data_IF_653361163780
#
_entry.id   IF_653361163780
#
_cell.length_a   1.000
_cell.length_b   1.000
_cell.length_c   1.000
_cell.angle_alpha   90.00
_cell.angle_beta   90.00
_cell.angle_gamma   90.00
#
_symmetry.space_group_name_H-M   'P 1'
#
loop_
_entity.id
_entity.type
_entity.pdbx_description
1 polymer ?
#
# COMPACT_ATOMS: atom_id res chain seq x y z
N UNK A 1 2.75 20.77 -8.62
CA UNK A 1 2.05 19.68 -9.21
C UNK A 1 0.27 19.65 -8.28
N UNK A 2 -0.73 20.32 -9.13
CA UNK A 2 -2.36 20.36 -8.31
C UNK A 2 -2.15 19.19 -8.26
N UNK A 3 -2.50 18.27 -7.74
CA UNK A 3 -3.47 17.21 -7.40
C UNK A 3 -4.99 18.02 -7.10
N UNK A 4 -5.63 16.79 -8.21
CA UNK A 4 -7.04 17.45 -7.93
C UNK A 4 -7.78 17.40 -7.15
N UNK A 5 -8.48 18.92 -6.42
CA UNK A 5 -8.89 18.55 -4.73
C UNK A 5 -10.10 17.82 -4.83
N UNK A 6 -10.46 17.27 -5.84
CA UNK A 6 -11.63 16.37 -5.75
C UNK A 6 -11.34 14.83 -5.19
N UNK A 7 -9.65 15.09 -6.18
CA UNK A 7 -9.30 13.38 -5.59
C UNK A 7 -8.92 13.52 -3.80
N UNK A 8 -8.15 14.18 -3.25
CA UNK A 8 -7.60 14.42 -2.01
C UNK A 8 -8.61 14.59 -1.03
N UNK A 9 -9.76 15.07 -1.15
CA UNK A 9 -11.01 14.32 0.01
C UNK A 9 -11.80 12.98 -0.31
N UNK A 10 -11.42 12.03 -1.07
CA UNK A 10 -11.80 10.97 -0.49
C UNK A 10 -10.45 9.91 -0.44
N UNK A 11 -9.16 9.98 -0.60
CA UNK A 11 -8.44 9.55 -0.59
C UNK A 11 -7.29 9.40 0.70
N UNK A 12 -6.79 8.22 1.96
CA UNK A 12 -6.42 8.33 2.54
C UNK A 12 -5.73 7.49 3.25
N UNK A 13 -4.84 7.31 4.10
CA UNK A 13 -3.97 6.25 4.55
C UNK A 13 -4.31 5.77 6.11
N UNK A 14 -4.33 4.80 6.10
CA UNK A 14 -4.65 4.41 7.38
C UNK A 14 -3.40 4.80 8.51
N UNK A 15 -4.23 5.07 9.94
CA UNK A 15 -3.19 5.21 10.67
C UNK A 15 -2.58 4.31 11.43
N UNK A 16 -1.57 4.10 11.56
CA UNK A 16 -0.32 2.90 11.69
C UNK A 16 -0.41 3.11 13.63
N UNK A 17 -0.57 1.46 13.89
CA UNK A 17 -0.41 1.81 15.51
C UNK A 17 0.99 1.45 15.79
N UNK A 18 0.75 1.56 17.07
CA UNK A 18 2.87 1.75 17.99
C UNK A 18 2.82 1.46 19.21
N UNK A 19 3.70 1.45 19.58
CA UNK A 19 4.07 0.79 20.83
C UNK A 19 5.13 1.71 21.33
N UNK A 20 5.42 2.91 20.45
CA UNK A 20 6.10 4.19 21.22
C UNK A 20 5.48 4.96 22.18
N UNK A 21 5.83 5.70 23.06
CA UNK A 21 5.38 6.73 23.70
C UNK A 21 5.07 7.98 22.38
N UNK A 22 3.95 8.54 22.79
CA UNK A 22 3.53 9.49 22.21
C UNK A 22 4.13 11.01 22.87
N UNK A 23 4.63 11.70 21.18
CA UNK A 23 5.35 12.90 21.64
C UNK A 23 4.45 13.59 21.97
N UNK A 24 4.94 15.01 22.28
CA UNK A 24 4.32 16.42 22.99
C UNK A 24 3.25 16.99 21.85
N UNK A 25 3.72 17.18 20.81
CA UNK A 25 3.34 17.20 19.09
C UNK A 25 2.56 16.73 18.28
N UNK A 26 2.62 15.48 18.91
CA UNK A 26 1.48 14.07 18.15
C UNK A 26 0.32 13.88 18.88
N UNK A 27 -0.79 13.80 17.62
CA UNK A 27 -1.71 13.39 18.16
C UNK A 27 -2.48 12.15 18.14
N UNK A 28 -3.18 11.31 19.34
CA UNK A 28 -3.47 9.67 18.88
C UNK A 28 -4.70 9.96 17.76
N UNK A 29 -4.88 8.85 17.44
CA UNK A 29 -5.52 8.39 15.79
C UNK A 29 -5.46 9.45 15.20
N UNK A 30 -4.53 10.29 14.32
CA UNK A 30 -3.75 11.06 13.71
C UNK A 30 -2.54 10.76 13.12
N UNK A 31 -1.79 10.91 13.93
CA UNK A 31 0.19 10.65 13.78
C UNK A 31 -0.05 9.05 13.80
N UNK A 32 -0.48 8.36 14.93
CA UNK A 32 -0.25 6.97 15.00
C UNK A 32 -1.46 6.71 16.11
N UNK A 33 -1.77 5.40 16.40
CA UNK A 33 -2.63 4.83 17.58
C UNK A 33 -1.63 4.39 18.44
N UNK A 34 -1.67 4.74 19.29
CA UNK A 34 -0.78 4.49 20.83
C UNK A 34 -1.16 4.41 21.76
N UNK A 35 -0.37 2.51 21.32
CA UNK A 35 -0.95 1.46 22.00
C UNK A 35 -0.03 1.16 22.95
N UNK A 36 -0.52 0.38 24.39
CA UNK A 36 0.99 0.08 25.18
C UNK A 36 1.69 -1.26 24.47
N UNK A 37 2.50 -1.49 24.92
CA UNK A 37 3.40 -2.62 23.90
C UNK A 37 2.74 -4.46 24.52
N UNK A 38 2.08 -4.34 25.61
CA UNK A 38 1.53 -5.62 25.81
C UNK A 38 0.01 -5.57 25.16
N UNK A 39 -0.33 -4.87 24.95
CA UNK A 39 -1.41 -4.97 23.81
C UNK A 39 -1.27 -5.36 22.68
N UNK A 40 0.18 -4.48 22.05
CA UNK A 40 0.49 -4.60 20.54
C UNK A 40 0.63 -6.02 20.66
N UNK A 41 1.58 -6.30 21.65
CA UNK A 41 1.87 -8.38 21.44
C UNK A 41 0.93 -8.96 21.32
N UNK A 42 -0.45 -8.93 22.20
CA UNK A 42 -1.55 -9.48 22.26
C UNK A 42 -2.14 -9.56 20.48
N UNK A 43 -2.06 -8.63 20.11
CA UNK A 43 -2.73 -8.03 18.99
C UNK A 43 -1.72 -8.84 17.88
N UNK A 44 -0.90 -9.07 18.04
CA UNK A 44 0.42 -10.03 16.76
C UNK A 44 0.14 -11.63 17.29
N UNK A 45 -0.69 -11.46 18.67
CA UNK A 45 -0.69 -12.93 18.37
C UNK A 45 -1.96 -13.18 17.93
N UNK A 46 -3.21 -12.40 18.51
CA UNK A 46 -4.76 -12.48 17.62
C UNK A 46 -4.23 -12.29 16.05
N UNK A 47 -2.87 -11.94 15.34
CA UNK A 47 -3.42 -11.40 14.04
C UNK A 47 -4.31 -10.80 13.68
N UNK A 48 -4.18 -9.77 14.35
CA UNK A 48 -4.79 -8.55 13.95
C UNK A 48 -4.02 -7.58 13.38
N UNK A 49 -2.72 -7.63 13.12
CA UNK A 49 -2.05 -6.81 12.19
C UNK A 49 -1.87 -7.39 10.33
N UNK A 50 -2.20 -6.29 9.45
CA UNK A 50 -1.68 -7.02 8.19
C UNK A 50 0.01 -6.78 8.23
N UNK A 51 0.48 -5.82 8.38
CA UNK A 51 2.23 -6.25 9.06
C UNK A 51 2.34 -5.45 10.29
N UNK A 52 3.67 -5.69 10.38
CA UNK A 52 3.77 -5.25 11.84
C UNK A 52 5.50 -5.30 11.85
N UNK A 53 6.57 -4.57 12.35
CA UNK A 53 8.08 -4.77 12.64
C UNK A 53 8.21 -3.97 14.02
N UNK A 54 9.84 -4.01 14.14
CA UNK A 54 10.29 -3.56 15.48
C UNK A 54 11.16 -2.51 14.97
N UNK A 55 11.35 -1.04 15.63
CA UNK A 55 12.29 -0.23 14.85
C UNK A 55 12.64 0.53 16.64
N UNK A 56 13.94 0.43 16.80
CA UNK A 56 14.28 1.42 18.38
C UNK A 56 13.41 1.09 19.45
N UNK A 57 13.16 -0.40 19.47
CA UNK A 57 12.54 -1.02 20.68
C UNK A 57 11.22 -0.99 20.98
N UNK A 58 10.22 -0.26 19.75
CA UNK A 58 8.92 -0.35 19.64
C UNK A 58 8.62 -1.03 18.36
N UNK A 59 7.36 -0.94 19.07
CA UNK A 59 6.17 -2.11 17.45
C UNK A 59 5.54 -0.83 16.88
N UNK A 60 6.01 -1.04 15.14
CA UNK A 60 4.87 -0.31 14.54
C UNK A 60 4.06 -1.41 13.56
N UNK A 61 3.12 -1.14 13.35
CA UNK A 61 2.05 -2.10 12.69
C UNK A 61 0.68 -1.41 11.84
N UNK A 62 0.15 -1.94 10.84
CA UNK A 62 -0.88 -1.78 10.37
C UNK A 62 -2.25 -2.80 10.54
N UNK A 63 -2.86 -2.09 11.51
CA UNK A 63 -4.37 -3.31 11.51
C UNK A 63 -5.24 -3.34 10.79
N UNK A 64 -6.02 -4.58 10.83
CA UNK A 64 -7.18 -4.85 9.98
C UNK A 64 -8.07 -3.98 10.11
N UNK A 65 -8.52 -3.02 11.80
CA UNK A 65 -9.04 -2.64 12.16
C UNK A 65 -8.86 -1.03 11.43
N UNK A 66 -7.51 -0.51 11.77
CA UNK A 66 -7.40 0.72 11.10
C UNK A 66 -7.54 0.79 9.74
N UNK A 67 -7.49 -0.24 8.88
CA UNK A 67 -8.07 0.28 7.32
C UNK A 67 -9.45 -0.52 7.35
N UNK A 68 -10.18 -0.92 7.73
CA UNK A 68 -11.58 -0.91 7.87
C UNK A 68 -11.96 0.10 8.26
N UNK A 69 -11.41 1.27 9.12
CA UNK A 69 -12.27 2.46 9.74
C UNK A 69 -12.36 2.87 8.48
N UNK A 70 -11.16 3.45 7.73
CA UNK A 70 -10.77 4.48 6.67
C UNK A 70 -11.83 3.60 5.51
N UNK A 71 -11.96 2.40 5.33
CA UNK A 71 -12.57 2.08 3.54
C UNK A 71 -14.53 2.19 3.39
N UNK A 72 -14.87 2.12 5.11
CA UNK A 72 -16.50 2.14 5.18
C UNK A 72 -16.74 4.24 4.32
N UNK A 73 -15.91 4.86 4.41
CA UNK A 73 -16.20 5.97 3.96
C UNK A 73 -15.33 6.34 2.91
N UNK A 74 -14.04 6.01 2.79
CA UNK A 74 -13.33 6.70 1.95
C UNK A 74 -12.28 5.53 0.79
N UNK A 75 -11.46 6.22 -0.09
CA UNK A 75 -10.79 5.34 -0.30
C UNK A 75 -9.30 5.31 0.59
N UNK A 76 -9.36 3.81 0.78
CA UNK A 76 -7.89 3.79 1.66
C UNK A 76 -7.21 3.00 0.77
N UNK A 77 -5.76 4.12 1.14
CA UNK A 77 -4.23 3.89 0.37
C UNK A 77 -3.31 3.19 0.90
N UNK A 78 -2.98 1.61 0.81
CA UNK A 78 -2.00 1.06 1.65
C UNK A 78 -0.53 1.01 0.64
N UNK A 79 0.57 1.25 1.75
CA UNK A 79 1.87 1.11 0.82
C UNK A 79 2.54 -0.02 1.81
N UNK A 80 2.04 -1.33 1.78
CA UNK A 80 2.59 -2.10 2.43
C UNK A 80 3.69 -3.07 1.83
N UNK A 81 4.31 -4.19 2.79
CA UNK A 81 4.95 -4.97 2.19
C UNK A 81 4.76 -5.76 1.31
N UNK A 82 5.16 -6.51 -0.13
CA UNK A 82 4.53 -7.30 -1.08
C UNK A 82 4.41 -8.68 0.14
N UNK A 83 5.15 -8.96 0.70
CA UNK A 83 4.35 -10.38 2.00
C UNK A 83 3.10 -9.66 2.44
N UNK A 84 2.55 -8.80 3.27
CA UNK A 84 1.25 -8.35 3.20
C UNK A 84 -0.14 -8.79 2.55
N UNK A 85 0.28 -9.09 1.31
CA UNK A 85 -0.83 -9.50 -0.08
C UNK A 85 -1.04 -10.40 0.30
N UNK A 86 -1.04 -11.33 0.99
CA UNK A 86 -1.59 -12.70 1.14
C UNK A 86 -2.66 -12.51 1.95
N UNK A 87 -2.13 -11.83 3.22
CA UNK A 87 -3.69 -11.18 4.31
C UNK A 87 -4.67 -10.81 3.41
N UNK A 88 -3.98 -9.57 2.65
CA UNK A 88 -5.09 -8.53 2.47
C UNK A 88 -6.01 -9.63 1.08
N UNK A 89 -5.45 -10.05 0.34
CA UNK A 89 -6.09 -10.89 -0.28
C UNK A 89 -7.05 -12.13 -0.22
N UNK A 90 -6.83 -12.80 1.69
CA UNK A 90 -8.01 -13.11 1.99
C UNK A 90 -8.53 -12.79 2.89
N UNK A 91 -8.32 -11.23 3.16
CA UNK A 91 -9.42 -10.64 4.35
C UNK A 91 -10.86 -10.17 3.37
N UNK A 92 -11.66 -9.78 3.91
CA UNK A 92 -12.98 -9.06 3.84
C UNK A 92 -12.81 -8.01 2.66
N UNK A 93 -11.36 -6.89 2.60
CA UNK A 93 -11.19 -5.77 2.04
C UNK A 93 -10.83 -6.01 0.65
N UNK A 94 -11.01 -7.22 0.14
CA UNK A 94 -11.07 -6.99 -1.20
C UNK A 94 -10.20 -6.07 -1.93
N UNK A 95 -8.82 -6.03 -1.87
CA UNK A 95 -7.85 -4.84 -2.60
C UNK A 95 -7.66 -4.90 -3.70
N UNK A 96 -7.76 -3.85 -4.33
CA UNK A 96 -7.04 -4.02 -5.71
C UNK A 96 -5.58 -3.28 -5.57
N UNK A 97 -4.88 -4.18 -6.12
CA UNK A 97 -3.60 -4.29 -6.25
C UNK A 97 -2.45 -3.81 -7.38
N UNK A 98 -1.93 -2.82 -7.01
CA UNK A 98 -1.02 -1.70 -8.14
C UNK A 98 0.25 -1.80 -7.83
N UNK A 99 1.21 -2.45 -8.60
CA UNK A 99 2.54 -2.92 -8.51
C UNK A 99 2.91 -1.76 -9.60
N UNK A 100 4.19 -0.94 -8.70
CA UNK A 100 4.20 0.62 -9.70
C UNK A 100 6.01 0.01 -9.92
N UNK A 101 5.88 -0.42 -10.72
CA UNK A 101 7.49 -1.06 -11.71
C UNK A 101 8.11 0.01 -11.85
N UNK A 102 9.46 -0.36 -11.90
CA UNK A 102 10.42 0.56 -12.43
C UNK A 102 10.81 0.44 -13.90
N UNK A 103 11.27 2.06 -14.81
CA UNK A 103 11.67 1.76 -16.18
C UNK A 103 12.44 0.96 -16.86
N UNK A 104 12.78 0.88 -18.10
CA UNK A 104 14.26 -0.16 -17.64
C UNK A 104 15.48 0.90 -17.69
N UNK A 105 16.93 0.24 -17.77
CA UNK A 105 17.88 0.88 -17.00
C UNK A 105 18.37 2.18 -17.71
N UNK A 106 18.29 2.59 -19.11
CA UNK A 106 18.19 3.19 -19.81
C UNK A 106 17.72 4.74 -19.21
N UNK A 107 16.34 4.47 -19.49
CA UNK A 107 15.23 5.24 -19.00
C UNK A 107 15.56 5.79 -17.27
N UNK A 108 15.80 4.92 -16.58
CA UNK A 108 16.63 5.05 -15.02
C UNK A 108 17.82 5.99 -14.81
N UNK A 109 18.39 5.90 -15.87
CA UNK A 109 19.77 6.75 -16.01
C UNK A 109 19.32 8.35 -16.36
N UNK A 110 18.61 8.11 -17.75
CA UNK A 110 18.64 9.41 -18.29
C UNK A 110 17.65 10.27 -16.87
N UNK A 111 16.54 9.50 -16.35
CA UNK A 111 16.24 10.28 -14.80
C UNK A 111 16.82 10.78 -13.87
N UNK A 112 17.94 10.35 -13.41
CA UNK A 112 18.97 10.40 -12.86
C UNK A 112 19.93 11.47 -13.46
N UNK A 113 20.07 11.94 -14.63
CA UNK A 113 20.75 12.59 -15.27
C UNK A 113 20.10 14.11 -14.72
N UNK A 114 18.55 14.03 -15.61
CA UNK A 114 17.67 15.00 -15.66
C UNK A 114 17.42 15.81 -14.25
N UNK A 115 17.66 14.89 -13.34
CA UNK A 115 17.57 15.31 -12.30
C UNK A 115 18.36 15.69 -11.14
N UNK A 116 20.00 15.65 -11.87
CA UNK A 116 21.67 15.91 -11.49
C UNK A 116 21.45 15.53 -10.34
N UNK A 117 21.36 13.89 -9.71
CA UNK A 117 21.42 12.60 -9.18
C UNK A 117 22.38 11.93 -9.35
N UNK A 118 23.83 11.16 -9.01
CA UNK A 118 24.38 10.64 -8.99
C UNK A 118 23.92 9.15 -9.45
N UNK A 119 24.85 8.79 -10.76
CA UNK A 119 24.66 7.74 -11.21
C UNK A 119 25.90 6.23 -10.80
N UNK A 120 24.95 5.60 -10.20
CA UNK A 120 25.60 4.63 -9.70
C UNK A 120 24.51 2.92 -10.69
N UNK A 121 25.31 2.90 -11.70
CA UNK A 121 24.88 1.36 -12.57
C UNK A 121 24.37 0.54 -12.06
N UNK A 122 25.34 0.12 -10.75
CA UNK A 122 25.11 -0.92 -10.33
C UNK A 122 23.74 -1.02 -9.02
N UNK A 123 23.34 -0.31 -8.74
CA UNK A 123 22.20 0.08 -8.06
C UNK A 123 20.85 0.51 -8.65
N UNK A 124 20.92 1.13 -10.13
CA UNK A 124 19.56 0.77 -10.87
C UNK A 124 19.54 -1.19 -11.49
N UNK A 125 20.59 -1.35 -11.63
CA UNK A 125 20.50 -2.77 -12.09
C UNK A 125 19.69 -3.97 -10.69
N UNK A 126 20.06 -3.55 -9.21
CA UNK A 126 19.46 -4.13 -8.52
C UNK A 126 18.39 -3.56 -8.40
N UNK A 127 17.38 -2.10 -8.35
CA UNK A 127 16.36 -1.91 -8.59
C UNK A 127 15.33 -2.57 -9.35
N UNK A 128 15.98 -3.41 -10.69
CA UNK A 128 15.47 -3.70 -11.52
C UNK A 128 15.33 -5.07 -11.36
N UNK A 129 16.03 -5.73 -10.89
CA UNK A 129 16.33 -7.63 -10.35
C UNK A 129 15.18 -7.29 -9.48
N UNK A 130 15.46 -6.67 -8.36
CA UNK A 130 14.10 -6.72 -6.95
C UNK A 130 12.93 -6.33 -7.62
N UNK A 131 12.47 -5.71 -8.61
CA UNK A 131 11.28 -5.48 -9.36
C UNK A 131 10.60 -6.53 -9.63
N UNK A 132 11.62 -7.23 -10.90
CA UNK A 132 11.35 -8.72 -11.29
C UNK A 132 10.85 -9.29 -10.45
N UNK A 133 12.43 -9.98 -9.12
CA UNK A 133 11.58 -10.62 -8.45
C UNK A 133 10.40 -10.84 -7.98
N UNK A 134 10.16 -9.41 -7.47
CA UNK A 134 9.02 -9.29 -6.94
C UNK A 134 7.70 -9.45 -8.04
N UNK A 135 7.67 -8.91 -9.41
CA UNK A 135 6.74 -9.63 -9.69
C UNK A 135 6.73 -11.25 -10.34
N UNK A 136 7.77 -11.93 -10.51
CA UNK A 136 7.69 -12.85 -10.04
C UNK A 136 7.37 -13.79 -9.19
N UNK A 137 7.47 -13.24 -8.11
CA UNK A 137 7.29 -13.53 -6.21
C UNK A 137 5.70 -13.40 -6.11
N UNK A 138 5.20 -12.39 -6.70
CA UNK A 138 3.92 -11.72 -5.88
C UNK A 138 3.06 -11.22 -7.32
N UNK A 139 3.69 -11.59 -8.52
CA UNK A 139 2.71 -10.81 -9.73
C UNK A 139 1.14 -11.29 -9.70
N UNK A 140 0.81 -12.47 -9.32
CA UNK A 140 -0.40 -13.17 -9.63
C UNK A 140 -1.22 -12.22 -8.22
N UNK A 141 -0.87 -11.83 -7.50
CA UNK A 141 -1.62 -11.04 -6.52
C UNK A 141 -1.95 -9.36 -7.26
N UNK A 142 -1.28 -8.96 -8.27
CA UNK A 142 -1.41 -7.76 -8.76
C UNK A 142 -2.66 -7.71 -9.75
N UNK A 143 -3.10 -6.72 -9.64
CA UNK A 143 -4.27 -6.48 -10.74
C UNK A 143 -4.34 -5.57 -11.75
N UNK A 144 -2.92 -4.31 -11.57
CA UNK A 144 -2.62 -3.45 -12.20
C UNK A 144 -0.63 -3.52 -12.00
N UNK A 145 -0.49 -2.98 -13.47
CA UNK A 145 1.38 -2.86 -13.44
C UNK A 145 1.53 -1.26 -14.04
N UNK A 146 1.72 -0.76 -13.44
CA UNK A 146 2.46 0.76 -13.49
C UNK A 146 3.23 0.76 -13.54
N UNK A 147 4.34 1.01 -15.21
CA UNK A 147 5.76 1.40 -15.22
C UNK A 147 6.07 2.95 -14.59
N UNK A 148 6.58 3.16 -14.11
CA UNK A 148 7.21 4.76 -13.38
C UNK A 148 7.88 4.97 -14.53
N UNK A 149 7.86 5.62 -15.66
CA UNK A 149 8.58 6.15 -16.89
C UNK A 149 8.69 7.81 -16.55
N UNK A 150 7.79 8.12 -16.02
CA UNK A 150 7.14 9.61 -16.32
C UNK A 150 5.83 9.79 -15.12
N UNK A 151 6.28 10.46 -13.91
CA UNK A 151 5.49 10.81 -13.02
C UNK A 151 4.17 11.05 -12.90
N UNK A 152 3.82 12.16 -13.84
CA UNK A 152 2.37 12.33 -14.55
C UNK A 152 1.57 11.35 -15.42
N UNK A 153 2.38 11.03 -16.00
CA UNK A 153 1.55 9.70 -16.72
C UNK A 153 1.20 8.48 -16.03
N UNK A 154 2.11 8.04 -14.96
CA UNK A 154 1.89 7.04 -13.60
C UNK A 154 0.63 7.46 -12.95
N UNK A 155 0.21 8.69 -12.70
CA UNK A 155 -0.68 8.93 -11.85
C UNK A 155 -1.64 9.08 -12.82
N UNK A 156 -1.75 9.53 -13.76
CA UNK A 156 -3.05 9.16 -14.95
C UNK A 156 -3.25 8.27 -14.91
N UNK A 157 -2.46 6.57 -15.32
CA UNK A 157 -2.80 5.99 -15.57
C UNK A 157 -3.74 5.31 -14.19
N UNK A 158 -3.06 5.27 -12.81
CA UNK A 158 -3.29 5.27 -11.86
C UNK A 158 -5.30 5.99 -11.11
N UNK A 159 -5.68 6.99 -11.72
CA UNK A 159 -6.69 7.87 -11.64
C UNK A 159 -7.59 7.53 -12.73
N UNK A 160 -7.28 6.93 -13.76
CA UNK A 160 -7.98 6.00 -14.92
C UNK A 160 -8.49 4.94 -14.23
N UNK A 161 -7.66 4.19 -13.45
CA UNK A 161 -8.07 3.03 -13.41
C UNK A 161 -9.05 2.84 -11.30
N UNK A 162 -8.82 4.00 -11.01
CA UNK A 162 -9.44 4.39 -9.60
C UNK A 162 -11.33 4.60 -10.69
N UNK A 163 -11.25 5.25 -11.89
CA UNK A 163 -12.32 5.71 -11.95
C UNK A 163 -13.20 4.54 -13.17
N UNK A 164 -12.19 3.95 -13.20
CA UNK A 164 -12.81 2.49 -14.42
C UNK A 164 -13.26 1.96 -12.83
N UNK A 165 -12.67 1.34 -11.73
CA UNK A 165 -12.88 0.53 -10.75
C UNK A 165 -14.17 1.13 -9.70
N UNK A 166 -14.81 2.26 -10.12
CA UNK A 166 -16.01 3.05 -9.49
C UNK A 166 -17.59 2.83 -10.64
N UNK A 167 -17.10 2.41 -11.48
CA UNK A 167 -17.88 2.61 -12.66
C UNK A 167 -18.47 1.64 -13.46
N UNK A 168 -17.62 0.33 -13.70
CA UNK A 168 -17.26 -0.79 -14.68
C UNK A 168 -17.18 -1.79 -14.01
N UNK A 169 -17.91 -2.90 -13.83
CA UNK A 169 -17.48 -4.09 -13.69
C UNK A 169 -16.53 -4.96 -13.70
N UNK A 170 -16.15 -5.54 -12.26
CA UNK A 170 -14.58 -6.28 -12.05
C UNK A 170 -14.45 -7.47 -11.82
N UNK A 171 -13.52 -8.07 -12.36
CA UNK A 171 -13.13 -9.23 -12.60
C UNK A 171 -12.65 -9.76 -10.82
N UNK A 172 -13.55 -10.40 -9.93
CA UNK A 172 -12.96 -10.84 -8.71
C UNK A 172 -13.01 -12.16 -8.24
N UNK A 173 -11.61 -12.43 -7.68
CA UNK A 173 -11.85 -14.12 -6.90
C UNK A 173 -13.30 -14.27 -6.46
N UNK A 174 -13.51 -15.84 -6.78
CA UNK A 174 -15.05 -16.17 -6.94
C UNK A 174 -15.21 -16.20 -5.49
N UNK A 175 -14.49 -16.62 -4.98
CA UNK A 175 -14.02 -16.72 -3.38
C UNK A 175 -14.19 -15.23 -2.25
N UNK A 176 -13.98 -14.39 -2.91
CA UNK A 176 -14.67 -12.75 -2.59
C UNK A 176 -16.13 -12.79 -2.66
N UNK A 177 -17.00 -13.57 -3.49
CA UNK A 177 -18.55 -14.02 -3.70
C UNK A 177 -18.97 -14.90 -2.84
N UNK A 178 -18.69 -15.71 -2.28
CA UNK A 178 -18.86 -17.12 -1.38
C UNK A 178 -18.96 -16.54 -0.17
N UNK A 179 -18.46 -15.91 0.38
CA UNK A 179 -18.33 -15.27 1.65
C UNK A 179 -19.52 -14.08 1.84
N UNK A 180 -20.58 -14.16 1.02
CA UNK A 180 -21.28 -13.35 1.57
C UNK A 180 -22.68 -14.05 1.33
N UNK A 181 -22.72 -15.16 0.44
CA UNK A 181 -23.65 -16.26 0.58
C UNK A 181 -24.33 -16.56 2.08
N UNK A 182 -23.68 -16.33 3.50
CA UNK A 182 -24.20 -16.88 4.82
C UNK A 182 -24.17 -16.27 5.14
N UNK A 183 -24.94 -14.99 5.18
CA UNK A 183 -25.06 -13.78 5.50
C UNK A 183 -26.85 -12.92 5.22
N UNK A 184 -27.50 -14.04 4.40
CA UNK A 184 -29.00 -13.97 4.42
C UNK A 184 -29.65 -14.27 4.72
#
# INVERSE_FOLDING_TARGET
MRCNEHFRKHVFLSVSDTSRPKRADEVDGQDYHFISRLQFEQDILARRFVEHGEYEKSYYGTSLEAIRSVVCEKICVLNLHPQSLKILKSSDLMPYVVFVAPPNLEKLKRWKIDHSEPINENELREIIERAREMEERYGHYFDMVIIYSDPERAYQQLLASIQSLEREPQWVPAMWLLGKADTM
#
